data_IF_422502725468
#
_entry.id   IF_422502725468
#
_cell.length_a   1.000
_cell.length_b   1.000
_cell.length_c   1.000
_cell.angle_alpha   90.00
_cell.angle_beta   90.00
_cell.angle_gamma   90.00
#
_symmetry.space_group_name_H-M   'P 1'
#
loop_
_entity.id
_entity.type
_entity.pdbx_description
1 polymer ?
#
# COMPACT_ATOMS: atom_id res chain seq x y z
N UNK A 1 -23.88 8.30 18.63
CA UNK A 1 -22.74 7.98 17.84
C UNK A 1 -21.51 9.04 17.83
N UNK A 2 -20.43 9.00 18.88
CA UNK A 2 -19.72 9.91 18.88
C UNK A 2 -18.16 9.55 18.30
N UNK A 3 -18.20 9.42 17.31
CA UNK A 3 -17.14 8.57 16.34
C UNK A 3 -15.72 9.02 17.12
N UNK A 4 -15.64 10.44 17.53
CA UNK A 4 -14.31 10.97 18.09
C UNK A 4 -13.75 9.74 19.47
N UNK A 5 -14.14 9.02 20.03
CA UNK A 5 -14.01 8.42 20.95
C UNK A 5 -13.33 7.04 20.60
N UNK A 6 -14.11 6.42 19.12
CA UNK A 6 -13.49 5.21 18.56
C UNK A 6 -12.54 5.37 17.93
N UNK A 7 -11.51 6.40 17.79
CA UNK A 7 -10.48 7.16 17.07
C UNK A 7 -9.09 7.29 18.14
N UNK A 8 -9.66 7.09 19.87
CA UNK A 8 -8.52 7.83 20.52
C UNK A 8 -8.36 6.29 20.70
N UNK A 9 -6.68 5.96 20.56
CA UNK A 9 -6.32 4.74 20.60
C UNK A 9 -6.21 4.41 22.02
N UNK A 10 -6.60 2.66 22.15
CA UNK A 10 -6.75 1.52 23.11
C UNK A 10 -6.35 2.49 24.47
N UNK A 11 -7.01 3.02 25.23
CA UNK A 11 -7.14 3.24 26.51
C UNK A 11 -6.61 1.84 27.92
N UNK A 12 -5.23 1.97 27.52
CA UNK A 12 -4.67 1.07 28.57
C UNK A 12 -4.39 1.46 29.85
N UNK A 13 -4.10 1.12 30.86
CA UNK A 13 -3.42 0.78 32.48
C UNK A 13 -2.28 0.44 32.43
N UNK A 14 -1.50 1.45 32.93
CA UNK A 14 -0.11 1.18 33.44
C UNK A 14 -0.24 0.88 34.99
N UNK A 15 0.19 -0.12 35.84
CA UNK A 15 0.51 0.40 37.08
C UNK A 15 1.79 -0.07 37.39
N UNK A 16 2.58 0.51 37.64
CA UNK A 16 3.93 0.75 38.38
C UNK A 16 4.24 0.31 39.49
N UNK A 17 4.37 -0.29 40.65
CA UNK A 17 5.34 0.05 41.95
C UNK A 17 6.81 -0.27 42.17
N UNK A 18 7.77 0.48 42.86
CA UNK A 18 8.76 0.22 42.95
C UNK A 18 9.23 -0.24 44.84
N UNK A 19 9.16 -0.66 45.25
CA UNK A 19 10.05 -1.19 46.33
C UNK A 19 11.10 -2.13 46.68
N UNK A 20 12.10 -1.64 47.83
CA UNK A 20 13.32 -2.53 47.81
C UNK A 20 13.89 -3.53 46.72
N UNK A 21 14.26 -2.21 45.67
CA UNK A 21 14.96 -2.94 44.73
C UNK A 21 13.68 -3.88 43.71
N UNK A 22 12.97 -4.06 44.31
CA UNK A 22 12.11 -4.71 43.40
C UNK A 22 10.84 -3.72 42.21
N UNK A 23 11.09 -4.17 41.02
CA UNK A 23 10.10 -3.62 39.87
C UNK A 23 8.76 -4.72 39.93
N UNK A 24 7.48 -3.77 40.05
CA UNK A 24 6.20 -4.53 39.88
C UNK A 24 5.49 -3.65 38.57
N UNK A 25 5.42 -3.98 37.56
CA UNK A 25 4.77 -3.36 36.44
C UNK A 25 3.69 -4.50 35.89
N UNK A 26 2.32 -4.22 36.20
CA UNK A 26 1.30 -4.35 35.59
C UNK A 26 0.92 -3.55 34.24
N UNK A 27 1.00 -4.01 33.03
CA UNK A 27 0.89 -3.65 31.76
C UNK A 27 -0.35 -3.89 31.05
N UNK A 28 -1.67 -3.10 31.16
CA UNK A 28 -3.27 -3.61 30.43
C UNK A 28 -2.61 -3.55 29.20
N UNK A 29 -1.75 -3.91 28.35
CA UNK A 29 -1.67 -4.00 27.14
C UNK A 29 -2.37 -4.66 26.43
N UNK A 30 -2.85 -3.98 25.49
CA UNK A 30 -3.81 -4.36 24.13
C UNK A 30 -2.94 -5.70 23.56
N UNK A 31 -3.31 -6.76 23.89
CA UNK A 31 -2.79 -7.79 23.08
C UNK A 31 -4.09 -8.58 22.36
N UNK A 32 -4.88 -7.58 21.57
CA UNK A 32 -6.00 -7.94 20.60
C UNK A 32 -5.65 -8.24 19.60
N UNK A 33 -6.15 -8.49 18.56
CA UNK A 33 -6.17 -8.45 16.99
C UNK A 33 -6.79 -6.95 16.71
N UNK A 34 -6.29 -6.25 16.06
CA UNK A 34 -6.53 -5.23 15.06
C UNK A 34 -7.97 -5.24 14.82
N UNK A 35 -8.85 -4.14 15.63
CA UNK A 35 -10.09 -4.49 15.33
C UNK A 35 -10.39 -4.51 14.02
N UNK A 36 -9.94 -3.81 13.34
CA UNK A 36 -9.61 -2.89 12.01
C UNK A 36 -8.62 -4.01 11.38
N UNK A 37 -8.85 -3.94 9.69
CA UNK A 37 -7.97 -4.19 8.64
C UNK A 37 -7.05 -3.00 8.62
N UNK A 38 -5.82 -3.13 8.55
CA UNK A 38 -4.61 -2.43 8.48
C UNK A 38 -4.70 -1.37 6.67
N UNK A 39 -4.96 -2.46 5.78
CA UNK A 39 -5.50 -1.87 4.47
C UNK A 39 -7.02 -0.84 4.82
N UNK A 40 -7.87 -1.26 5.18
CA UNK A 40 -9.11 -0.56 5.43
C UNK A 40 -8.79 0.80 6.03
N UNK A 41 -7.98 0.71 7.08
CA UNK A 41 -7.28 1.96 8.00
C UNK A 41 -6.99 2.36 7.32
N UNK A 42 -6.11 2.10 5.93
CA UNK A 42 -4.85 3.56 5.26
C UNK A 42 -6.32 4.03 4.30
N UNK A 43 -7.23 3.27 3.47
CA UNK A 43 -8.42 4.00 2.81
C UNK A 43 -9.45 5.17 3.77
N UNK A 44 -9.45 4.66 4.96
CA UNK A 44 -10.35 5.50 5.98
C UNK A 44 -9.59 6.95 6.35
N UNK A 45 -8.09 6.98 6.75
CA UNK A 45 -7.47 7.77 7.12
C UNK A 45 -6.98 8.30 5.31
N UNK A 46 -6.77 8.43 4.28
CA UNK A 46 -6.51 8.85 3.13
C UNK A 46 -7.77 9.65 2.79
N UNK A 47 -8.59 9.15 2.69
CA UNK A 47 -9.97 10.19 2.43
C UNK A 47 -10.51 11.14 3.29
N UNK A 48 -10.32 10.94 4.57
CA UNK A 48 -10.15 12.53 5.11
C UNK A 48 -9.45 13.31 5.14
N UNK A 49 -8.26 13.25 3.81
CA UNK A 49 -7.18 13.97 3.90
C UNK A 49 -7.52 14.37 2.40
N UNK A 50 -8.05 13.60 1.10
CA UNK A 50 -7.66 13.57 0.04
C UNK A 50 -9.08 13.24 -0.28
N UNK A 51 -10.11 14.27 -1.45
CA UNK A 51 -11.00 13.97 -1.94
C UNK A 51 -11.30 12.71 -2.76
N UNK A 52 -11.96 11.56 -2.86
CA UNK A 52 -12.23 10.59 -3.51
C UNK A 52 -11.87 11.04 -4.95
N UNK A 53 -12.56 12.30 -5.67
CA UNK A 53 -12.97 13.01 -6.91
C UNK A 53 -11.20 12.52 -7.80
N UNK A 54 -9.98 12.92 -6.52
CA UNK A 54 -8.84 13.07 -7.67
C UNK A 54 -7.99 12.05 -6.72
N UNK A 55 -8.29 10.63 -6.50
CA UNK A 55 -7.76 10.09 -5.73
C UNK A 55 -7.76 8.63 -7.04
N UNK A 56 -6.14 7.93 -7.44
CA UNK A 56 -5.79 6.71 -8.17
C UNK A 56 -6.17 6.21 -7.40
N UNK A 57 -7.48 5.31 -8.06
CA UNK A 57 -7.71 4.21 -7.27
C UNK A 57 -6.67 2.80 -7.01
N UNK A 58 -5.71 2.71 -8.33
CA UNK A 58 -4.53 1.32 -8.18
C UNK A 58 -3.53 2.14 -7.53
N UNK A 59 -2.96 3.92 -7.15
CA UNK A 59 -2.04 3.97 -6.21
C UNK A 59 -2.23 3.65 -4.50
N UNK A 60 -3.76 4.07 -4.38
CA UNK A 60 -4.32 4.37 -3.39
C UNK A 60 -4.61 2.23 -2.65
N UNK A 61 -4.79 1.84 -3.83
CA UNK A 61 -4.78 0.42 -3.33
C UNK A 61 -3.15 -0.45 -2.89
N UNK A 62 -1.83 0.06 -3.75
CA UNK A 62 -0.62 0.00 -3.95
C UNK A 62 -0.06 0.76 -2.56
N UNK A 63 -0.45 1.71 -1.91
CA UNK A 63 -0.42 2.11 -0.71
C UNK A 63 -1.01 1.20 0.37
N UNK A 64 -2.41 0.50 0.17
CA UNK A 64 -2.91 -0.09 0.92
C UNK A 64 -1.82 -1.38 1.12
N UNK A 65 -1.85 -2.10 0.36
CA UNK A 65 -0.94 -3.25 0.34
C UNK A 65 0.38 -2.66 0.86
N UNK A 66 0.86 -1.87 0.86
CA UNK A 66 2.40 -1.73 1.41
C UNK A 66 2.28 -1.42 2.71
N UNK A 67 1.08 -1.01 3.13
CA UNK A 67 1.16 -0.50 5.04
C UNK A 67 0.29 -1.04 5.44
N UNK A 68 -0.51 -1.76 4.87
CA UNK A 68 -1.51 -2.75 5.24
C UNK A 68 -1.62 -4.01 5.19
N UNK A 69 -1.28 -4.31 4.13
CA UNK A 69 -1.51 -5.93 3.55
C UNK A 69 -2.89 -5.87 2.54
N UNK A 70 -2.99 -7.35 2.68
CA UNK A 70 -4.06 -7.68 1.76
C UNK A 70 -4.90 -8.58 2.58
N UNK A 71 -5.97 -7.88 3.05
CA UNK A 71 -6.96 -9.04 3.82
C UNK A 71 -6.80 -10.49 4.57
N UNK A 72 -5.74 -10.07 5.26
CA UNK A 72 -5.21 -11.45 6.10
C UNK A 72 -3.39 -11.63 5.33
N UNK A 73 -3.37 -11.18 4.50
CA UNK A 73 -1.93 -11.47 3.47
C UNK A 73 -1.27 -10.11 3.96
N UNK A 74 0.19 -10.33 4.38
CA UNK A 74 0.80 -9.08 4.67
C UNK A 74 1.63 -9.11 3.21
N UNK A 75 2.45 -7.44 3.31
CA UNK A 75 2.98 -6.80 1.73
C UNK A 75 3.87 -8.38 1.19
N UNK A 76 4.61 -8.73 2.17
CA UNK A 76 5.46 -9.85 1.84
C UNK A 76 4.75 -10.81 1.16
N UNK A 77 3.88 -11.25 1.38
CA UNK A 77 3.03 -12.46 1.24
C UNK A 77 2.66 -12.40 -0.14
N UNK A 78 1.87 -10.82 -0.63
CA UNK A 78 1.66 -10.56 -1.77
C UNK A 78 2.68 -10.22 -3.19
N UNK A 79 3.95 -9.23 -2.59
CA UNK A 79 5.09 -9.58 -3.04
C UNK A 79 6.09 -10.50 -3.85
N UNK A 80 5.67 -11.77 -2.68
CA UNK A 80 6.35 -13.07 -3.22
C UNK A 80 5.16 -13.41 -4.05
N UNK A 81 3.76 -13.65 -3.69
CA UNK A 81 3.18 -14.04 -5.06
C UNK A 81 3.03 -13.02 -6.11
N UNK A 82 2.93 -11.92 -6.31
CA UNK A 82 3.73 -10.87 -7.59
C UNK A 82 5.34 -11.37 -7.90
N UNK A 83 5.91 -11.79 -6.83
CA UNK A 83 7.07 -12.28 -7.73
C UNK A 83 7.30 -13.51 -8.45
N UNK A 84 6.66 -14.45 -7.93
CA UNK A 84 6.65 -15.63 -8.69
C UNK A 84 5.67 -15.40 -9.98
N UNK A 85 4.61 -15.24 -9.78
CA UNK A 85 4.10 -14.76 -11.21
C UNK A 85 4.85 -14.01 -12.01
N UNK A 86 5.60 -13.07 -11.49
CA UNK A 86 6.49 -12.59 -12.60
C UNK A 86 7.61 -13.67 -13.13
N UNK A 87 7.98 -14.62 -12.68
CA UNK A 87 9.35 -15.63 -12.59
C UNK A 87 8.49 -16.34 -13.34
N UNK A 88 7.10 -16.59 -13.32
CA UNK A 88 6.51 -17.69 -14.38
C UNK A 88 6.15 -17.08 -15.24
N UNK A 89 6.63 -15.45 -15.63
CA UNK A 89 5.78 -15.36 -16.98
C UNK A 89 6.99 -13.93 -17.49
N UNK A 90 8.35 -14.78 -17.63
CA UNK A 90 9.07 -13.97 -18.00
C UNK A 90 8.94 -13.27 -19.23
N UNK A 91 8.32 -12.71 -19.79
CA UNK A 91 7.91 -12.10 -21.45
C UNK A 91 6.33 -11.13 -21.10
N UNK A 92 6.07 -11.42 -19.76
CA UNK A 92 5.33 -10.24 -19.30
C UNK A 92 4.98 -9.10 -20.01
N UNK A 93 3.93 -8.28 -20.37
CA UNK A 93 4.05 -7.12 -21.00
C UNK A 93 2.88 -6.65 -19.56
N UNK A 94 3.83 -5.93 -19.05
CA UNK A 94 3.22 -5.10 -17.82
C UNK A 94 2.35 -3.71 -17.89
N UNK A 95 2.91 -3.34 -18.95
CA UNK A 95 2.17 -2.30 -18.93
C UNK A 95 0.48 -2.34 -19.48
N UNK A 96 0.20 -3.37 -19.83
CA UNK A 96 -1.10 -4.49 -20.48
C UNK A 96 -1.62 -4.81 -19.51
N UNK A 97 -0.70 -5.48 -19.03
CA UNK A 97 -1.31 -6.28 -18.00
C UNK A 97 -1.96 -5.00 -16.28
N UNK A 98 -1.18 -3.98 -16.25
CA UNK A 98 -1.51 -2.83 -15.38
C UNK A 98 -2.73 -2.16 -16.03
N UNK A 99 -3.19 -1.95 -17.24
CA UNK A 99 -4.15 -1.32 -17.66
C UNK A 99 -5.47 -2.09 -17.22
N UNK A 100 -4.97 -3.34 -17.85
CA UNK A 100 -6.50 -4.33 -18.10
C UNK A 100 -6.26 -4.74 -16.42
N UNK A 101 -5.80 -4.33 -15.73
CA UNK A 101 -6.31 -4.66 -14.08
C UNK A 101 -5.98 -6.27 -13.90
N UNK A 102 -4.74 -6.98 -14.18
CA UNK A 102 -5.24 -8.13 -14.41
C UNK A 102 -4.80 -9.06 -13.06
N UNK A 103 -5.50 -10.48 -12.93
CA UNK A 103 -4.77 -10.81 -11.47
C UNK A 103 -3.95 -11.29 -11.39
N UNK A 104 -3.15 -11.78 -10.00
CA UNK A 104 -1.85 -12.45 -9.93
C UNK A 104 -1.92 -13.48 -9.31
N UNK A 105 -3.30 -13.83 -9.09
CA UNK A 105 -3.73 -15.47 -9.48
C UNK A 105 -5.12 -15.67 -9.10
N UNK A 106 -6.03 -16.55 -10.04
CA UNK A 106 -7.56 -16.99 -9.43
C UNK A 106 -7.53 -17.26 -7.76
N UNK A 107 -8.16 -16.25 -7.13
CA UNK A 107 -8.74 -16.86 -5.78
C UNK A 107 -10.22 -15.76 -5.15
N UNK A 108 -10.19 -16.40 -3.94
CA UNK A 108 -11.62 -15.60 -3.51
C UNK A 108 -11.33 -14.33 -3.11
N UNK A 109 -9.80 -13.87 -2.73
CA UNK A 109 -9.65 -12.63 -2.68
C UNK A 109 -8.14 -12.28 -3.54
N UNK A 110 -8.78 -11.74 -4.63
CA UNK A 110 -8.34 -11.13 -5.84
C UNK A 110 -7.22 -10.10 -5.40
N UNK A 111 -6.08 -10.65 -5.40
CA UNK A 111 -4.53 -9.59 -5.76
C UNK A 111 -3.98 -9.15 -7.40
N UNK A 112 -4.39 -8.45 -7.22
CA UNK A 112 -4.35 -7.14 -8.93
C UNK A 112 -2.79 -6.49 -8.78
N UNK A 113 -2.29 -6.71 -10.36
CA UNK A 113 -1.13 -6.41 -10.88
C UNK A 113 -1.21 -5.02 -10.38
N UNK A 114 -1.91 -4.42 -10.88
CA UNK A 114 -1.87 -3.04 -10.96
C UNK A 114 -1.54 -2.29 -9.17
N UNK A 115 -1.79 -2.95 -8.22
CA UNK A 115 -1.68 -2.62 -7.11
C UNK A 115 -0.42 -2.83 -6.32
N UNK A 116 0.31 -4.43 -7.12
CA UNK A 116 1.38 -4.93 -6.64
C UNK A 116 1.97 -3.67 -7.08
N UNK A 117 2.47 -3.57 -8.60
CA UNK A 117 2.96 -2.50 -9.21
C UNK A 117 3.41 -1.11 -8.74
N UNK A 118 2.14 -0.63 -7.83
CA UNK A 118 1.73 0.53 -7.85
C UNK A 118 2.18 0.83 -6.27
N UNK A 119 2.60 -0.34 -5.25
CA UNK A 119 2.81 -0.62 -3.81
C UNK A 119 4.86 -0.59 -4.03
N UNK A 120 5.19 -1.35 -5.51
CA UNK A 120 6.56 -0.98 -5.50
C UNK A 120 7.34 0.58 -5.53
N UNK A 121 6.38 0.86 -6.51
CA UNK A 121 6.31 2.34 -7.51
C UNK A 121 6.52 3.32 -6.16
N UNK A 122 5.52 3.53 -4.88
CA UNK A 122 5.33 4.17 -3.94
C UNK A 122 6.71 4.13 -2.99
N UNK A 123 7.06 2.72 -3.04
CA UNK A 123 7.95 2.23 -2.01
C UNK A 123 9.84 2.98 -2.71
N UNK A 124 9.70 2.98 -3.66
CA UNK A 124 10.62 3.38 -4.13
C UNK A 124 10.82 5.42 -4.35
N UNK A 125 9.52 5.80 -4.79
CA UNK A 125 9.51 7.59 -4.71
C UNK A 125 9.31 7.48 -2.96
N UNK A 126 8.70 7.03 -2.07
CA UNK A 126 8.71 6.89 -0.74
C UNK A 126 10.06 7.95 -0.46
N UNK A 127 11.17 6.24 -0.59
CA UNK A 127 12.64 6.05 -0.31
C UNK A 127 13.42 7.46 -0.55
N UNK A 128 13.13 7.73 -2.07
CA UNK A 128 13.84 8.81 -2.65
C UNK A 128 13.66 10.05 -2.62
N UNK A 129 12.09 10.33 -2.71
CA UNK A 129 11.77 11.60 -2.43
C UNK A 129 10.74 12.26 -1.44
N UNK A 130 10.20 11.12 -0.07
CA UNK A 130 9.28 11.25 0.48
C UNK A 130 7.59 10.90 0.35
N UNK A 131 7.13 10.74 0.90
CA UNK A 131 5.71 10.63 1.03
C UNK A 131 4.77 11.78 0.69
N UNK A 132 5.31 12.61 1.08
CA UNK A 132 4.42 14.16 -0.11
C UNK A 132 4.48 14.04 -1.20
N UNK A 133 5.31 13.63 -2.40
CA UNK A 133 5.66 12.92 -3.36
C UNK A 133 4.62 11.95 -4.24
N UNK A 134 4.78 11.16 -2.60
CA UNK A 134 3.65 9.91 -3.22
C UNK A 134 1.93 10.03 -2.87
N UNK A 135 1.82 11.26 -2.43
CA UNK A 135 0.18 12.22 -2.33
C UNK A 135 0.36 12.34 -3.44
N UNK A 136 1.27 12.86 -4.30
CA UNK A 136 0.87 14.10 -5.68
C UNK A 136 0.71 12.69 -6.92
N UNK A 137 1.33 11.30 -6.77
CA UNK A 137 1.13 9.95 -7.39
C UNK A 137 -0.72 9.70 -6.70
N UNK A 138 -1.00 9.84 -5.62
CA UNK A 138 -2.45 8.99 -5.42
C UNK A 138 -3.59 10.26 -5.34
N UNK A 139 -2.96 11.19 -5.71
CA UNK A 139 -4.03 12.31 -6.29
C UNK A 139 -3.99 13.23 -7.45
N UNK A 140 -3.14 12.23 -8.90
CA UNK A 140 -3.55 12.10 -9.96
C UNK A 140 -4.61 12.38 -10.88
N UNK A 141 -5.55 11.60 -9.83
CA UNK A 141 -6.65 11.74 -10.65
C UNK A 141 -7.45 10.10 -11.16
N UNK A 142 -8.66 10.47 -10.87
CA UNK A 142 -9.58 9.00 -10.79
C UNK A 142 -8.83 8.26 -12.35
N UNK A 143 -8.73 6.63 -12.15
CA UNK A 143 -8.32 5.91 -13.23
C UNK A 143 -9.14 6.28 -14.69
N UNK A 144 -8.55 6.47 -15.87
CA UNK A 144 -9.18 6.61 -16.68
C UNK A 144 -8.72 5.68 -17.64
N UNK A 145 -9.47 5.47 -19.15
CA UNK A 145 -8.75 4.40 -20.12
C UNK A 145 -7.74 4.88 -20.60
N UNK A 146 -6.67 4.10 -20.52
CA UNK A 146 -5.20 3.69 -21.05
C UNK A 146 -4.19 4.65 -19.86
N UNK A 147 -5.11 5.05 -18.52
CA UNK A 147 -4.30 5.84 -17.21
C UNK A 147 -3.27 6.91 -17.84
N UNK A 148 -3.20 7.78 -18.19
CA UNK A 148 -2.47 8.81 -19.14
C UNK A 148 -2.45 9.96 -18.39
N UNK A 149 -3.24 10.35 -17.46
CA UNK A 149 -3.35 11.41 -16.26
C UNK A 149 -1.87 10.40 -15.31
N UNK A 150 -2.23 9.15 -14.52
CA UNK A 150 -1.24 8.71 -14.05
C UNK A 150 -0.17 8.30 -14.80
N UNK A 151 0.00 8.33 -15.94
CA UNK A 151 1.45 8.47 -16.48
C UNK A 151 2.35 9.55 -16.40
N UNK A 152 1.45 10.75 -17.02
CA UNK A 152 1.79 11.84 -16.71
C UNK A 152 2.38 12.47 -15.48
N UNK A 153 1.79 12.32 -14.55
CA UNK A 153 2.31 12.17 -13.30
C UNK A 153 3.14 11.72 -12.76
N UNK A 154 3.62 10.08 -12.57
CA UNK A 154 4.56 9.15 -12.58
C UNK A 154 5.99 9.39 -12.85
N UNK A 155 5.43 9.91 -14.64
CA UNK A 155 6.82 10.51 -15.37
C UNK A 155 7.20 11.73 -14.64
N UNK A 156 6.52 13.02 -14.69
CA UNK A 156 6.86 13.88 -13.71
C UNK A 156 7.64 13.49 -12.48
N UNK A 157 7.92 12.98 -11.30
CA UNK A 157 7.63 12.78 -10.05
C UNK A 157 9.09 11.31 -9.88
N UNK A 158 9.20 10.71 -10.89
CA UNK A 158 10.12 9.03 -10.84
C UNK A 158 10.64 9.14 -12.06
N UNK A 159 10.58 9.62 -13.60
CA UNK A 159 11.39 9.58 -14.61
C UNK A 159 10.94 8.21 -15.67
N UNK A 160 9.54 7.46 -14.50
CA UNK A 160 9.46 6.19 -15.33
C UNK A 160 8.23 6.68 -16.12
N UNK A 161 8.39 6.81 -17.40
CA UNK A 161 7.20 6.50 -18.58
C UNK A 161 6.61 5.54 -18.64
N UNK A 162 5.36 6.00 -19.85
CA UNK A 162 4.77 4.63 -20.68
C UNK A 162 5.27 4.03 -21.48
N UNK A 163 6.49 4.53 -21.98
CA UNK A 163 6.88 3.49 -22.79
C UNK A 163 8.13 2.88 -22.27
N UNK A 164 8.91 2.95 -21.16
CA UNK A 164 9.67 2.42 -20.28
C UNK A 164 8.93 1.50 -19.46
N UNK A 165 7.90 1.68 -18.94
CA UNK A 165 7.14 0.98 -17.74
C UNK A 165 7.29 -0.18 -17.79
N UNK A 166 7.39 -1.41 -19.21
CA UNK A 166 7.69 -2.57 -18.78
C UNK A 166 9.37 -2.71 -18.07
N UNK A 167 9.97 -2.15 -18.43
CA UNK A 167 11.38 -2.15 -18.00
C UNK A 167 11.46 -1.56 -16.54
N UNK A 168 10.76 -0.83 -16.20
CA UNK A 168 10.92 0.02 -15.02
C UNK A 168 10.47 -0.73 -14.04
N UNK A 169 9.16 -1.67 -13.74
CA UNK A 169 8.75 -2.93 -13.19
C UNK A 169 9.57 -4.01 -13.15
N UNK A 170 10.20 -4.55 -14.37
CA UNK A 170 11.30 -5.48 -14.22
C UNK A 170 12.50 -5.26 -12.58
N UNK A 171 13.04 -3.76 -13.72
CA UNK A 171 13.62 -3.25 -12.04
C UNK A 171 13.32 -2.93 -10.55
N UNK A 172 12.18 -2.58 -10.52
CA UNK A 172 11.68 -2.69 -9.26
C UNK A 172 11.68 -4.41 -8.46
N UNK A 173 11.21 -5.21 -9.63
CA UNK A 173 11.03 -6.34 -9.18
C UNK A 173 11.93 -7.20 -8.79
N UNK A 174 13.08 -7.10 -9.29
CA UNK A 174 14.22 -7.22 -9.48
C UNK A 174 15.48 -6.99 -7.81
N UNK A 175 14.85 -5.14 -7.41
CA UNK A 175 15.64 -4.63 -6.62
C UNK A 175 14.65 -4.44 -5.21
N UNK A 176 13.02 -5.29 -5.14
CA UNK A 176 12.15 -5.49 -3.80
C UNK A 176 13.13 -6.61 -3.12
N UNK A 177 13.20 -5.78 -1.89
CA UNK A 177 13.59 -7.39 -0.69
C UNK A 177 12.07 -7.33 -0.22
#
# INVERSE_FOLDING_TARGET
MNINQDYRGVKYNDISSHENNGNLEINGGYNGILLFDPHDLWHDRLHRVVSLEVINRPVDEGCAYLYGGSWGNSWNDVLALFKKYATDHPSADWLNLYIKNEKVAESNKPEYIAYAINALIVQKIEKERGFATVLELISCGKREPGDDNYFKALEKISSITKTGFNGAVWELIKGAN
#
